data_IF_661607564788
#
_entry.id   IF_661607564788
#
_cell.length_a   1.000
_cell.length_b   1.000
_cell.length_c   1.000
_cell.angle_alpha   90.00
_cell.angle_beta   90.00
_cell.angle_gamma   90.00
#
_symmetry.space_group_name_H-M   'P 1'
#
loop_
_entity.id
_entity.type
_entity.pdbx_description
1 polymer ?
#
# COMPACT_ATOMS: atom_id res chain seq x y z
N UNK A 1 -37.25 66.62 7.98
CA UNK A 1 -37.67 65.02 8.36
C UNK A 1 -37.66 64.87 7.78
N UNK A 2 -36.93 63.25 7.08
CA UNK A 2 -36.16 62.67 7.91
C UNK A 2 -35.97 61.45 6.81
N UNK A 3 -34.25 61.71 6.26
CA UNK A 3 -33.80 60.49 5.45
C UNK A 3 -33.60 59.31 6.51
N UNK A 4 -33.87 58.23 5.82
CA UNK A 4 -33.71 56.58 5.91
C UNK A 4 -32.32 55.98 5.29
N UNK A 5 -31.68 56.37 5.83
CA UNK A 5 -30.41 55.33 5.46
C UNK A 5 -30.74 53.66 6.15
N UNK A 6 -30.05 53.04 4.81
CA UNK A 6 -30.98 51.69 5.25
C UNK A 6 -29.24 51.16 5.06
N UNK A 7 -28.71 50.62 6.15
CA UNK A 7 -27.52 50.41 6.04
C UNK A 7 -27.51 48.64 6.01
N UNK A 8 -27.24 48.13 4.74
CA UNK A 8 -27.06 46.69 4.59
C UNK A 8 -25.94 45.94 4.81
N UNK A 9 -26.05 45.47 6.24
CA UNK A 9 -25.01 44.49 6.83
C UNK A 9 -24.44 43.59 5.83
N UNK A 10 -23.63 43.61 5.27
CA UNK A 10 -23.24 42.45 4.37
C UNK A 10 -22.15 41.12 5.47
N UNK A 11 -22.93 40.15 5.86
CA UNK A 11 -22.08 39.20 6.43
C UNK A 11 -21.05 38.26 5.80
N UNK A 12 -19.88 38.06 5.46
CA UNK A 12 -18.55 37.72 5.09
C UNK A 12 -18.82 36.78 6.01
N UNK A 13 -19.43 35.66 5.72
CA UNK A 13 -19.05 34.04 6.49
C UNK A 13 -18.40 33.59 6.03
N UNK A 14 -16.23 33.76 6.41
CA UNK A 14 -15.39 33.11 5.69
C UNK A 14 -15.78 31.72 6.43
N UNK A 15 -16.19 31.01 5.96
CA UNK A 15 -16.39 29.15 5.86
C UNK A 15 -14.67 29.02 5.53
N UNK A 16 -13.71 28.95 6.64
CA UNK A 16 -12.43 28.67 6.29
C UNK A 16 -11.70 27.30 7.50
N UNK A 17 -12.02 25.99 6.91
CA UNK A 17 -11.81 24.97 7.76
C UNK A 17 -11.49 23.44 6.73
N UNK A 18 -10.82 23.46 6.29
CA UNK A 18 -10.24 22.87 4.85
C UNK A 18 -8.72 22.23 5.31
N UNK A 19 -8.69 22.01 6.41
CA UNK A 19 -7.12 21.88 6.92
C UNK A 19 -7.22 20.32 7.93
N UNK A 20 -8.24 19.01 7.33
CA UNK A 20 -7.46 17.75 8.05
C UNK A 20 -6.86 17.36 6.91
N UNK A 21 -7.17 16.92 5.55
CA UNK A 21 -6.47 16.06 5.10
C UNK A 21 -4.94 16.18 5.14
N UNK A 22 -4.23 17.55 4.95
CA UNK A 22 -2.74 17.54 4.93
C UNK A 22 -2.34 16.92 6.69
N UNK A 23 -3.05 17.27 6.90
CA UNK A 23 -2.43 16.92 8.23
C UNK A 23 -2.54 15.11 8.50
N UNK A 24 -3.90 14.85 8.29
CA UNK A 24 -3.83 12.83 7.87
C UNK A 24 -2.59 12.24 7.48
N UNK A 25 -2.47 13.56 6.39
CA UNK A 25 -1.70 12.91 5.43
C UNK A 25 -0.13 12.41 6.08
N UNK A 26 -0.08 13.62 6.55
CA UNK A 26 1.31 13.66 7.43
C UNK A 26 1.22 13.01 8.66
N UNK A 27 0.56 12.76 9.31
CA UNK A 27 0.65 11.67 10.60
C UNK A 27 0.42 10.08 9.85
N UNK A 28 -0.47 9.72 8.94
CA UNK A 28 0.21 8.67 7.97
C UNK A 28 1.26 8.30 7.85
N UNK A 29 2.27 9.41 7.03
CA UNK A 29 3.19 9.44 6.73
C UNK A 29 4.26 9.06 7.76
N UNK A 30 4.40 9.48 9.41
CA UNK A 30 5.00 10.04 10.10
C UNK A 30 4.80 8.54 11.00
N UNK A 31 3.72 7.47 10.59
CA UNK A 31 3.63 5.88 11.45
C UNK A 31 4.49 5.53 10.02
N UNK A 32 4.47 5.74 8.82
CA UNK A 32 4.82 4.58 8.14
C UNK A 32 6.21 4.58 7.95
N UNK A 33 7.18 6.11 8.26
CA UNK A 33 8.02 6.15 8.62
C UNK A 33 8.97 5.56 9.32
N UNK A 34 8.45 5.07 10.38
CA UNK A 34 8.73 4.45 11.98
C UNK A 34 8.94 2.94 11.46
N UNK A 35 8.42 2.74 10.20
CA UNK A 35 8.70 1.16 9.94
C UNK A 35 9.84 0.91 9.32
N UNK A 36 11.41 0.86 9.42
CA UNK A 36 12.38 0.28 8.68
C UNK A 36 12.28 -1.12 8.45
N UNK A 37 11.86 -1.42 8.92
CA UNK A 37 11.30 -3.25 8.74
C UNK A 37 10.03 -3.88 9.14
N UNK A 38 9.82 -4.79 8.40
CA UNK A 38 8.32 -5.25 8.92
C UNK A 38 8.37 -6.36 8.68
N UNK A 39 8.22 -7.86 9.46
CA UNK A 39 7.67 -9.48 9.02
C UNK A 39 6.44 -9.48 9.69
N UNK A 40 5.39 -10.13 8.80
CA UNK A 40 4.18 -10.65 9.41
C UNK A 40 3.82 -11.94 8.34
N UNK A 41 2.57 -12.09 9.20
CA UNK A 41 1.95 -13.55 8.06
C UNK A 41 0.45 -12.89 7.34
N UNK A 42 0.53 -12.82 6.14
CA UNK A 42 -0.39 -12.10 5.61
C UNK A 42 -1.60 -13.43 5.68
N UNK A 43 -3.16 -13.10 5.19
CA UNK A 43 -4.29 -13.72 4.69
C UNK A 43 -4.36 -12.66 3.74
N UNK A 44 -5.08 -12.88 2.56
CA UNK A 44 -5.23 -11.99 1.73
C UNK A 44 -6.59 -12.57 0.92
N UNK A 45 -7.37 -11.53 0.97
CA UNK A 45 -8.71 -11.83 0.17
C UNK A 45 -8.85 -10.89 -1.35
N UNK A 46 -8.90 -11.64 -3.08
CA UNK A 46 -9.62 -10.96 -3.68
C UNK A 46 -11.06 -11.02 -3.78
N UNK A 47 -12.13 -9.86 -4.18
CA UNK A 47 -13.59 -10.05 -3.93
C UNK A 47 -14.06 -9.27 -5.31
N UNK A 48 -15.09 -9.64 -5.72
CA UNK A 48 -15.52 -9.08 -6.79
C UNK A 48 -15.89 -7.70 -6.67
N UNK A 49 -16.98 -7.26 -7.32
CA UNK A 49 -17.43 -6.02 -7.03
C UNK A 49 -19.17 -6.48 -6.16
N UNK A 50 -19.32 -7.59 -6.44
CA UNK A 50 -20.55 -7.66 -5.56
C UNK A 50 -20.26 -8.22 -3.79
N UNK A 51 -19.08 -8.55 -3.72
CA UNK A 51 -18.55 -8.89 -2.16
C UNK A 51 -18.06 -10.38 -2.46
N UNK A 52 -18.51 -11.06 -3.54
CA UNK A 52 -17.99 -12.53 -4.34
C UNK A 52 -16.34 -12.94 -3.85
N UNK A 53 -15.70 -14.25 -3.21
CA UNK A 53 -14.88 -13.77 -2.78
C UNK A 53 -13.69 -15.38 -4.04
N UNK A 54 -13.36 -14.15 -4.70
CA UNK A 54 -12.82 -14.56 -5.96
C UNK A 54 -11.29 -15.70 -5.27
N UNK A 55 -10.89 -15.33 -4.91
CA UNK A 55 -9.27 -15.92 -4.14
C UNK A 55 -9.58 -15.57 -2.95
N UNK A 56 -8.04 -16.67 -1.99
CA UNK A 56 -7.68 -16.76 -1.11
C UNK A 56 -6.40 -17.37 -0.68
N UNK A 57 -5.54 -15.86 -0.36
CA UNK A 57 -4.14 -16.54 0.00
C UNK A 57 -3.61 -16.56 1.15
N UNK A 58 -2.61 -17.13 1.53
CA UNK A 58 -1.62 -16.89 2.29
C UNK A 58 -0.55 -16.96 2.50
N UNK A 59 0.01 -16.29 3.35
CA UNK A 59 1.74 -16.33 3.65
C UNK A 59 2.78 -15.69 4.20
N UNK A 60 3.66 -15.06 4.15
CA UNK A 60 4.83 -14.23 5.00
C UNK A 60 5.01 -13.07 3.81
N UNK A 61 5.18 -12.37 4.41
CA UNK A 61 6.09 -10.67 3.83
C UNK A 61 7.31 -10.68 4.76
N UNK A 62 8.18 -10.08 5.09
CA UNK A 62 9.02 -9.27 5.12
C UNK A 62 9.28 -7.75 4.14
N UNK A 63 9.87 -7.09 4.58
CA UNK A 63 9.96 -5.39 4.21
C UNK A 63 11.48 -5.15 4.98
N UNK A 64 12.24 -4.35 4.33
CA UNK A 64 13.31 -3.77 4.67
C UNK A 64 13.29 -2.78 3.69
N UNK A 65 13.20 -1.11 4.56
CA UNK A 65 13.41 -0.15 3.55
C UNK A 65 15.35 -0.26 2.87
N UNK A 66 15.94 0.49 2.26
CA UNK A 66 14.66 1.40 1.63
C UNK A 66 14.05 0.29 0.11
N UNK A 67 14.02 -0.53 -0.16
CA UNK A 67 13.56 -1.01 -1.08
C UNK A 67 13.15 -2.51 -1.59
N UNK A 68 13.20 -3.00 -0.24
CA UNK A 68 13.77 -4.65 -0.19
C UNK A 68 12.02 -5.10 0.63
N UNK A 69 11.95 -6.15 -0.03
CA UNK A 69 10.79 -7.00 -0.45
C UNK A 69 11.21 -8.70 -0.30
N UNK A 70 10.68 -9.33 0.66
CA UNK A 70 10.28 -10.93 0.02
C UNK A 70 8.36 -11.29 0.66
N UNK A 71 7.77 -11.30 -0.86
CA UNK A 71 6.53 -11.88 -0.28
C UNK A 71 6.36 -13.58 -0.67
N UNK A 72 6.27 -14.38 -0.07
CA UNK A 72 6.07 -15.84 -0.28
C UNK A 72 4.33 -15.70 0.34
N UNK A 73 3.62 -16.17 -1.03
CA UNK A 73 2.13 -16.86 -0.82
C UNK A 73 2.50 -18.60 -0.98
N UNK A 74 1.79 -19.15 0.05
CA UNK A 74 1.89 -20.67 0.30
C UNK A 74 0.32 -21.24 -0.81
N UNK A 75 1.21 -22.62 -0.76
CA UNK A 75 0.39 -23.38 -1.41
C UNK A 75 -1.15 -23.07 -1.00
N UNK A 76 -2.10 -23.35 -2.16
CA UNK A 76 -2.13 -24.13 -3.46
C UNK A 76 -1.62 -23.23 -4.98
N UNK A 77 -1.58 -21.80 -4.78
CA UNK A 77 -0.90 -20.50 -5.53
C UNK A 77 0.70 -20.38 -5.03
N UNK A 78 1.09 -21.38 -4.86
CA UNK A 78 2.79 -21.01 -4.52
C UNK A 78 3.66 -20.08 -4.98
N UNK A 79 3.95 -18.71 -4.56
CA UNK A 79 4.68 -17.76 -5.63
C UNK A 79 5.45 -17.29 -4.67
N UNK A 80 6.78 -16.98 -4.81
CA UNK A 80 7.95 -16.19 -4.15
C UNK A 80 8.39 -14.55 -5.27
N UNK A 81 8.01 -13.66 -4.46
CA UNK A 81 8.44 -12.39 -4.98
C UNK A 81 9.49 -11.71 -4.03
N UNK A 82 10.73 -11.79 -4.46
CA UNK A 82 11.91 -10.85 -4.24
C UNK A 82 12.20 -9.55 -5.03
N UNK A 83 12.45 -8.48 -4.11
CA UNK A 83 12.63 -7.41 -4.23
C UNK A 83 14.35 -6.97 -3.93
N UNK A 84 14.84 -5.74 -4.55
CA UNK A 84 16.56 -5.46 -3.90
C UNK A 84 16.21 -4.03 -4.28
N UNK A 85 15.37 -3.25 -4.57
CA UNK A 85 15.41 -1.60 -4.71
C UNK A 85 15.94 -1.50 -5.99
N UNK A 86 16.52 -2.43 -7.12
CA UNK A 86 16.48 -2.49 -8.31
C UNK A 86 15.84 -3.20 -9.48
N UNK A 87 15.53 -4.37 -8.91
CA UNK A 87 14.91 -5.47 -9.69
C UNK A 87 13.43 -6.46 -8.73
N UNK A 88 13.05 -6.71 -9.05
CA UNK A 88 12.13 -7.28 -8.91
C UNK A 88 12.19 -9.03 -9.68
N UNK A 89 11.76 -10.45 -8.80
CA UNK A 89 11.95 -11.79 -9.07
C UNK A 89 10.32 -11.69 -8.70
N UNK A 90 10.00 -12.83 -9.94
CA UNK A 90 8.54 -13.31 -9.20
C UNK A 90 8.81 -14.64 -9.94
N UNK A 91 8.92 -15.83 -8.85
CA UNK A 91 9.32 -17.24 -9.17
C UNK A 91 7.74 -17.90 -8.81
N UNK A 92 7.36 -18.54 -9.68
CA UNK A 92 5.84 -19.65 -9.56
C UNK A 92 6.92 -20.86 -9.91
N UNK A 93 7.09 -21.66 -8.68
CA UNK A 93 7.17 -23.23 -8.46
C UNK A 93 6.13 -23.97 -9.76
N UNK A 94 5.14 -24.01 -9.45
CA UNK A 94 4.22 -24.98 -10.37
C UNK A 94 4.57 -25.09 -12.04
N UNK A 95 4.75 -23.73 -12.88
CA UNK A 95 5.16 -23.59 -13.80
C UNK A 95 6.75 -23.83 -14.02
N UNK A 96 7.60 -23.76 -13.16
CA UNK A 96 8.67 -23.35 -13.30
C UNK A 96 9.69 -22.48 -14.03
N UNK A 97 8.63 -20.90 -13.40
CA UNK A 97 9.28 -19.98 -14.11
C UNK A 97 9.70 -18.76 -13.63
N UNK A 98 10.47 -17.89 -13.67
CA UNK A 98 11.08 -16.62 -13.02
C UNK A 98 10.77 -15.56 -13.73
N UNK A 99 10.04 -14.35 -13.81
CA UNK A 99 9.82 -13.28 -14.28
C UNK A 99 10.37 -12.06 -13.51
N UNK A 100 11.54 -11.56 -14.08
CA UNK A 100 12.48 -10.20 -13.66
C UNK A 100 12.04 -8.79 -14.19
N UNK A 101 11.45 -8.31 -13.56
CA UNK A 101 10.93 -6.77 -13.81
C UNK A 101 12.00 -5.55 -13.80
N UNK A 102 12.20 -4.52 -13.74
CA UNK A 102 12.69 -3.42 -13.45
C UNK A 102 11.86 -2.91 -12.34
N UNK A 103 12.38 -1.97 -10.77
CA UNK A 103 11.47 -2.25 -9.80
C UNK A 103 10.54 -0.67 -9.67
N UNK A 104 11.38 -0.19 -10.90
CA UNK A 104 10.51 1.15 -10.42
C UNK A 104 9.32 1.16 -11.70
N UNK A 105 9.07 0.42 -12.45
CA UNK A 105 8.15 -0.10 -13.34
C UNK A 105 7.20 -0.57 -12.28
N UNK A 106 7.44 -0.95 -11.22
CA UNK A 106 6.26 -1.87 -10.70
C UNK A 106 5.65 -0.85 -9.74
N UNK A 107 6.43 0.35 -9.33
CA UNK A 107 5.97 1.45 -7.91
C UNK A 107 4.38 1.45 -8.54
N UNK A 108 4.14 2.51 -9.64
CA UNK A 108 2.84 2.79 -10.00
C UNK A 108 1.85 1.78 -10.06
N UNK A 109 1.87 0.41 -9.81
CA UNK A 109 0.74 -0.06 -10.34
C UNK A 109 0.57 -1.01 -8.57
N UNK A 110 1.25 -0.98 -7.92
CA UNK A 110 1.51 -1.82 -6.38
C UNK A 110 1.16 -0.83 -5.35
N UNK A 111 -0.39 -1.04 -5.02
CA UNK A 111 -0.52 0.27 -3.84
C UNK A 111 0.29 -0.22 -2.22
N UNK A 112 1.22 -1.39 -2.59
CA UNK A 112 1.78 -2.24 -1.16
C UNK A 112 3.10 -1.17 -1.96
N UNK A 113 3.59 -1.08 -2.69
CA UNK A 113 4.77 -0.02 -2.66
C UNK A 113 4.55 1.18 -2.20
N UNK A 114 3.71 1.86 -2.83
CA UNK A 114 3.58 2.73 -1.82
C UNK A 114 3.19 3.24 -0.36
N UNK A 115 2.47 2.24 0.41
CA UNK A 115 3.16 1.80 1.73
C UNK A 115 4.28 2.09 2.23
N UNK A 116 5.47 1.17 1.16
CA UNK A 116 6.86 0.96 1.26
C UNK A 116 7.06 2.73 1.14
N UNK A 117 6.72 3.03 0.39
CA UNK A 117 7.75 4.33 -0.11
C UNK A 117 7.10 5.47 0.54
N UNK A 118 7.24 5.84 1.67
CA UNK A 118 6.44 7.01 2.27
C UNK A 118 6.30 8.18 2.21
N UNK A 119 7.34 8.72 1.64
CA UNK A 119 8.06 9.74 1.04
C UNK A 119 7.99 10.21 -0.46
N UNK A 120 7.84 8.83 -1.19
CA UNK A 120 7.85 9.33 -2.66
C UNK A 120 6.82 10.48 -3.12
N UNK A 121 7.43 11.01 -4.00
CA UNK A 121 6.53 12.01 -5.01
C UNK A 121 5.32 11.94 -5.72
N UNK A 122 5.12 10.30 -5.54
CA UNK A 122 3.94 9.51 -5.63
C UNK A 122 2.68 10.62 -4.97
N UNK A 123 2.91 10.21 -3.45
CA UNK A 123 1.94 10.89 -2.37
C UNK A 123 1.00 12.34 -2.87
N UNK A 124 1.38 13.19 -3.41
CA UNK A 124 1.27 14.23 -3.85
C UNK A 124 0.18 14.26 -4.82
N UNK A 125 -0.13 13.26 -5.25
CA UNK A 125 -1.52 12.51 -6.46
C UNK A 125 -2.50 11.09 -5.43
N UNK A 126 -2.73 11.67 -4.04
CA UNK A 126 -3.29 11.29 -2.98
C UNK A 126 -3.73 11.96 -2.15
N UNK A 127 -5.30 11.74 -1.91
CA UNK A 127 -5.88 12.69 -0.65
C UNK A 127 -5.66 11.49 0.26
N UNK A 128 -5.89 11.95 1.85
CA UNK A 128 -5.92 11.33 2.56
C UNK A 128 -6.74 11.82 3.92
N UNK A 129 -7.51 11.03 4.55
CA UNK A 129 -8.51 10.98 5.68
C UNK A 129 -8.61 10.29 6.65
N UNK A 130 -8.44 10.54 7.72
CA UNK A 130 -8.49 9.58 9.07
C UNK A 130 -9.67 9.42 9.55
N UNK A 131 -10.76 8.28 10.06
CA UNK A 131 -12.22 8.11 9.99
C UNK A 131 -12.13 6.54 10.22
N UNK A 132 -13.12 6.20 11.54
CA UNK A 132 -13.29 5.02 11.76
C UNK A 132 -12.03 3.68 11.89
N UNK A 133 -10.78 4.78 11.98
CA UNK A 133 -9.75 4.37 12.98
C UNK A 133 -8.60 3.57 11.93
N UNK A 134 -9.39 4.31 10.50
CA UNK A 134 -8.22 3.87 9.33
C UNK A 134 -8.06 4.80 8.80
N UNK A 135 -6.94 4.91 7.64
CA UNK A 135 -6.20 5.68 6.94
C UNK A 135 -7.57 5.15 5.73
N UNK A 136 -8.16 6.69 4.84
CA UNK A 136 -8.44 6.09 3.71
C UNK A 136 -7.58 7.06 2.69
N UNK A 137 -7.13 6.53 2.25
CA UNK A 137 -6.23 7.06 0.55
C UNK A 137 -6.90 7.26 -0.76
N UNK A 138 -6.75 7.98 -1.52
CA UNK A 138 -7.66 8.27 -2.30
C UNK A 138 -7.21 8.72 -3.14
N UNK A 139 -6.58 7.89 -4.77
CA UNK A 139 -6.31 8.40 -5.67
C UNK A 139 -6.43 9.57 -6.60
N UNK A 140 -6.35 10.74 -6.59
CA UNK A 140 -6.92 12.03 -7.36
C UNK A 140 -7.57 12.16 -9.07
N UNK A 141 -7.04 11.11 -9.47
CA UNK A 141 -7.20 11.31 -11.10
C UNK A 141 -7.76 9.97 -11.33
N UNK A 142 -7.84 8.49 -10.56
CA UNK A 142 -7.63 7.52 -11.71
C UNK A 142 -8.99 6.29 -10.71
N UNK A 143 -9.61 7.12 -9.21
CA UNK A 143 -10.43 6.55 -8.39
C UNK A 143 -9.65 5.09 -7.55
N UNK A 144 -8.66 5.08 -7.81
CA UNK A 144 -8.03 3.52 -6.76
C UNK A 144 -8.42 4.35 -5.42
N UNK A 145 -8.39 3.64 -4.64
CA UNK A 145 -8.36 3.63 -3.27
C UNK A 145 -7.51 2.50 -2.31
N UNK A 146 -6.84 3.05 -1.15
CA UNK A 146 -6.43 1.85 -0.18
C UNK A 146 -6.84 2.40 1.24
N UNK A 147 -6.89 1.59 1.94
CA UNK A 147 -7.74 1.93 3.02
C UNK A 147 -6.45 1.01 4.24
N UNK A 148 -5.76 1.48 5.34
CA UNK A 148 -4.76 1.29 5.66
C UNK A 148 -5.05 1.47 7.22
N UNK A 149 -5.19 0.11 8.24
CA UNK A 149 -5.56 -0.10 9.66
C UNK A 149 -4.25 0.04 10.66
N UNK A 150 -4.31 0.83 11.50
CA UNK A 150 -3.16 0.62 12.59
C UNK A 150 -4.07 0.18 13.99
N UNK A 151 -3.07 -0.64 14.59
CA UNK A 151 -3.46 -0.98 15.87
C UNK A 151 -1.84 -0.76 16.95
N UNK A 152 -1.33 -0.31 17.81
CA UNK A 152 -0.73 -0.04 18.59
C UNK A 152 0.52 0.30 17.44
N UNK A 153 0.37 1.29 16.81
CA UNK A 153 0.98 1.77 15.65
C UNK A 153 1.90 0.48 14.74
N UNK A 154 0.94 -0.61 14.68
CA UNK A 154 1.66 -1.19 13.92
C UNK A 154 0.50 -1.52 12.51
N UNK A 155 0.75 -1.89 11.12
CA UNK A 155 0.00 -1.90 10.47
C UNK A 155 -0.82 -3.10 10.27
N UNK A 156 -1.93 -3.40 10.61
CA UNK A 156 -2.37 -4.86 10.93
C UNK A 156 -3.69 -5.13 9.51
N UNK A 157 -4.29 -4.17 8.75
CA UNK A 157 -4.79 -4.67 7.72
C UNK A 157 -5.20 -3.18 6.45
N UNK A 158 -4.89 -3.90 4.96
CA UNK A 158 -4.58 -2.87 3.78
C UNK A 158 -5.49 -3.37 3.23
N UNK A 159 -6.52 -2.71 2.53
CA UNK A 159 -7.99 -2.86 1.67
C UNK A 159 -7.67 -1.84 0.50
N UNK A 160 -7.23 -2.74 -0.87
CA UNK A 160 -7.67 -1.55 -1.62
C UNK A 160 -8.60 -2.31 -2.86
N UNK A 161 -9.13 -1.19 -3.45
CA UNK A 161 -9.89 -1.04 -4.31
C UNK A 161 -8.88 -0.62 -5.48
N UNK A 162 -9.54 -1.12 -6.51
CA UNK A 162 -8.92 -0.47 -7.88
C UNK A 162 -10.16 -0.22 -8.59
N UNK A 163 -9.96 0.31 -10.04
CA UNK A 163 -10.71 1.71 -10.68
C UNK A 163 -11.69 0.77 -11.14
N UNK A 164 -11.67 -0.40 -11.33
CA UNK A 164 -12.29 -1.69 -11.85
C UNK A 164 -13.03 -1.96 -10.46
N UNK A 165 -13.52 -2.23 -9.67
CA UNK A 165 -14.33 -2.46 -8.15
C UNK A 165 -13.61 -3.82 -7.79
N UNK A 166 -12.67 -4.58 -8.53
CA UNK A 166 -12.29 -5.61 -7.78
C UNK A 166 -11.72 -4.76 -6.54
N UNK A 167 -11.81 -5.49 -5.77
CA UNK A 167 -11.24 -5.53 -3.53
C UNK A 167 -10.41 -6.30 -3.60
N UNK A 168 -9.30 -5.86 -2.73
CA UNK A 168 -8.19 -7.04 -2.27
C UNK A 168 -8.37 -6.26 -0.75
N UNK A 169 -8.46 -7.61 0.38
CA UNK A 169 -8.15 -7.57 1.89
C UNK A 169 -7.04 -7.99 1.91
N UNK A 170 -5.92 -7.53 2.77
CA UNK A 170 -4.44 -8.37 3.06
C UNK A 170 -4.88 -7.97 4.77
N UNK A 171 -4.59 -8.68 5.63
CA UNK A 171 -5.04 -8.94 7.18
C UNK A 171 -3.39 -9.45 7.39
N UNK A 172 -2.79 -8.41 7.90
CA UNK A 172 -1.34 -8.81 8.85
C UNK A 172 -1.43 -9.54 10.41
N UNK A 173 -1.07 -10.63 10.54
CA UNK A 173 -0.55 -11.46 11.82
C UNK A 173 0.79 -11.31 11.98
N UNK A 174 1.12 -11.25 13.45
CA UNK A 174 2.14 -11.24 14.20
C UNK A 174 3.28 -10.62 13.63
N UNK A 175 3.05 -9.41 13.35
CA UNK A 175 3.19 -8.24 12.93
C UNK A 175 4.48 -8.17 13.89
N UNK A 176 5.69 -7.70 13.63
CA UNK A 176 7.43 -7.60 14.17
C UNK A 176 7.82 -6.19 13.57
N UNK A 177 8.05 -5.62 14.03
CA UNK A 177 8.22 -4.11 13.15
C UNK A 177 10.18 -3.79 13.73
N UNK A 178 10.79 -3.23 12.98
CA UNK A 178 12.43 -2.55 13.11
C UNK A 178 12.85 -4.05 13.71
N UNK A 179 12.88 -5.03 13.69
CA UNK A 179 13.23 -6.18 13.71
C UNK A 179 14.65 -6.75 12.47
N UNK A 180 15.80 -6.84 12.94
CA UNK A 180 16.83 -7.00 12.27
C UNK A 180 16.68 -8.29 11.53
N UNK A 181 16.60 -7.97 10.25
CA UNK A 181 16.31 -8.83 8.91
C UNK A 181 17.59 -9.32 7.66
N UNK A 182 18.02 -10.35 7.89
CA UNK A 182 19.40 -10.56 7.29
C UNK A 182 19.18 -10.52 5.36
N UNK A 183 20.34 -9.58 5.36
CA UNK A 183 19.79 -9.19 3.68
C UNK A 183 19.80 -10.18 2.50
N UNK A 184 20.45 -11.45 2.77
CA UNK A 184 19.99 -12.78 2.72
C UNK A 184 18.80 -13.37 1.98
N UNK A 185 17.78 -12.84 2.99
CA UNK A 185 16.41 -12.91 2.39
C UNK A 185 15.94 -12.25 1.68
N UNK A 186 16.72 -11.15 0.67
CA UNK A 186 16.57 -10.25 -0.34
C UNK A 186 17.05 -10.85 -1.49
N UNK A 187 18.05 -11.76 -1.31
CA UNK A 187 18.86 -12.56 -2.53
C UNK A 187 17.86 -13.62 -3.22
N UNK A 188 17.13 -13.35 -4.19
CA UNK A 188 16.86 -14.20 -5.28
C UNK A 188 17.95 -15.31 -6.45
N UNK A 189 18.59 -16.46 -5.62
CA UNK A 189 19.03 -17.01 -6.22
C UNK A 189 18.21 -17.95 -7.54
N UNK A 190 18.03 -18.12 -8.81
CA UNK A 190 17.06 -18.42 -9.75
C UNK A 190 17.73 -20.06 -9.62
N UNK A 191 16.39 -20.77 -9.54
CA UNK A 191 17.08 -22.27 -9.74
C UNK A 191 17.48 -22.55 -10.79
N UNK A 192 17.87 -23.87 -10.40
CA UNK A 192 18.34 -24.34 -11.90
C UNK A 192 17.06 -24.90 -12.71
N UNK A 193 17.46 -24.84 -14.02
CA UNK A 193 16.07 -25.36 -14.83
C UNK A 193 14.89 -24.38 -14.87
N UNK A 194 15.08 -23.72 -14.74
CA UNK A 194 13.51 -22.71 -14.59
C UNK A 194 13.78 -21.87 -16.12
N UNK A 195 12.23 -21.87 -16.57
CA UNK A 195 12.45 -20.66 -17.57
C UNK A 195 12.43 -19.07 -16.77
N UNK A 196 13.66 -18.46 -18.02
CA UNK A 196 13.75 -17.12 -16.79
C UNK A 196 13.53 -16.11 -18.05
N UNK A 197 11.91 -14.81 -18.05
CA UNK A 197 11.65 -13.72 -18.95
C UNK A 197 12.16 -13.04 -18.26
N UNK A 198 13.25 -11.98 -18.68
CA UNK A 198 13.92 -10.81 -17.95
C UNK A 198 12.75 -9.81 -19.29
N UNK A 199 12.48 -8.69 -18.20
CA UNK A 199 11.62 -7.90 -18.67
C UNK A 199 12.32 -6.43 -18.11
N UNK A 200 13.12 -6.33 -17.39
CA UNK A 200 14.04 -5.17 -16.98
C UNK A 200 14.71 -4.43 -17.79
#
# INVERSE_FOLDING_TARGET
MKAVVFAMVMAVSFNVFASGDESDKQALQSLLKQTQSLSAEFEQQVKDEQGEVLQTLSGTLKLKRPANLYWHTKEPDESVMVANGKKVWYYNPFVEQVTIYAQQDMVDDSPLLLVLNSNGNQWQNYNVSFRDNRYFVEHQTNGSKLELRFIDEKLTEITMVQAQGERTELMLNNVALNETISDEQFVFDVPADVDVDDQS
#
